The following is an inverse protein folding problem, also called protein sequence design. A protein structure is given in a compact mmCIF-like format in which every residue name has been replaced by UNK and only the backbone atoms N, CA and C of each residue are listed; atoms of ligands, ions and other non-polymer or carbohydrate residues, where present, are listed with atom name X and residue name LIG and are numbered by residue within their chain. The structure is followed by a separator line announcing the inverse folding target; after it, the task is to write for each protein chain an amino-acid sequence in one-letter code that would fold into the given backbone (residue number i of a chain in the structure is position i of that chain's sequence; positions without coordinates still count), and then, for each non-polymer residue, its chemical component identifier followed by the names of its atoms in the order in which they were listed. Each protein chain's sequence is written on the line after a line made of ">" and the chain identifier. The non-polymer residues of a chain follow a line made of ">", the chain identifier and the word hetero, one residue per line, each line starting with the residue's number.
data_IF_940561285553
#
_entry.id   IF_940561285553
#
_cell.length_a   1.000
_cell.length_b   1.000
_cell.length_c   1.000
_cell.angle_alpha   90.00
_cell.angle_beta   90.00
_cell.angle_gamma   90.00
#
_symmetry.space_group_name_H-M   'P 1'
#
loop_
_entity.id
_entity.type
_entity.pdbx_description
1 polymer ?
#
# COMPACT_ATOMS: atom_id res chain seq x y z
N UNK A 1 6.42 -0.80 -19.08
CA UNK A 1 5.94 -2.38 -19.32
C UNK A 1 6.02 -2.91 -20.45
N UNK A 2 6.99 -4.66 -19.81
CA UNK A 2 6.98 -5.68 -20.45
C UNK A 2 6.15 -6.63 -20.73
N UNK A 3 4.70 -6.45 -19.91
CA UNK A 3 3.44 -7.41 -19.98
C UNK A 3 2.51 -6.75 -20.69
N UNK A 4 2.47 -5.57 -20.72
CA UNK A 4 1.20 -4.83 -21.63
C UNK A 4 0.09 -4.99 -20.56
N UNK A 5 -0.07 -4.83 -19.46
CA UNK A 5 -1.13 -5.31 -18.82
C UNK A 5 -1.61 -3.76 -18.82
N UNK A 6 -1.61 -2.66 -18.78
CA UNK A 6 -1.56 -1.27 -18.19
C UNK A 6 -1.13 -0.56 -19.18
N UNK A 7 -1.66 0.15 -19.67
CA UNK A 7 -1.39 1.46 -20.55
C UNK A 7 -0.23 2.70 -19.86
N UNK A 8 -1.03 2.63 -18.57
CA UNK A 8 -0.94 3.85 -17.79
C UNK A 8 -1.40 3.43 -16.19
N UNK A 9 -0.29 4.09 -15.17
CA UNK A 9 -0.69 3.49 -13.80
C UNK A 9 -1.69 4.61 -13.55
N UNK A 10 -1.90 5.83 -13.95
CA UNK A 10 -3.14 6.15 -13.46
C UNK A 10 -4.82 5.45 -14.08
N UNK A 11 -4.28 4.31 -15.10
CA UNK A 11 -5.99 3.67 -15.07
C UNK A 11 -6.37 2.54 -14.10
N UNK A 12 -4.75 2.13 -13.12
CA UNK A 12 -5.50 0.84 -12.42
C UNK A 12 -6.61 1.18 -11.18
N UNK A 13 -6.81 2.36 -10.79
CA UNK A 13 -7.87 2.53 -10.15
C UNK A 13 -9.29 2.31 -10.74
N UNK A 14 -9.44 2.89 -11.68
CA UNK A 14 -10.56 2.73 -12.51
C UNK A 14 -10.85 1.00 -13.19
N UNK A 15 -9.76 0.56 -13.62
CA UNK A 15 -9.85 -1.30 -13.93
C UNK A 15 -9.82 -1.76 -12.38
N UNK A 16 -9.15 -1.65 -11.29
CA UNK A 16 -9.45 -2.20 -9.81
C UNK A 16 -11.17 -2.13 -9.60
N UNK A 17 -11.44 -0.75 -9.97
CA UNK A 17 -12.91 -0.48 -9.71
C UNK A 17 -14.28 -0.88 -10.15
N UNK A 18 -13.99 -1.29 -11.93
CA UNK A 18 -14.59 -2.06 -12.47
C UNK A 18 -15.12 -3.28 -12.24
N UNK A 19 -14.16 -3.86 -11.33
CA UNK A 19 -14.87 -5.93 -10.87
C UNK A 19 -14.98 -5.42 -9.16
N UNK A 20 -15.90 -6.31 -9.10
CA UNK A 20 -16.45 -6.61 -7.26
C UNK A 20 -14.94 -6.69 -6.56
N UNK A 21 -14.27 -7.55 -7.24
CA UNK A 21 -13.08 -7.87 -6.31
C UNK A 21 -11.79 -9.17 -7.05
N UNK A 22 -11.39 -9.53 -6.86
CA UNK A 22 -9.71 -9.93 -7.31
C UNK A 22 -10.09 -10.90 -8.03
N UNK A 23 -11.09 -11.94 -8.18
CA UNK A 23 -11.38 -13.01 -8.40
C UNK A 23 -9.99 -14.39 -7.49
N UNK A 24 -9.80 -14.11 -6.20
CA UNK A 24 -9.02 -14.55 -5.60
C UNK A 24 -7.76 -15.22 -6.34
N UNK A 25 -7.36 -13.95 -6.82
CA UNK A 25 -6.16 -13.60 -7.46
C UNK A 25 -5.12 -12.99 -7.09
N UNK A 26 -4.24 -13.19 -6.28
CA UNK A 26 -2.97 -12.87 -5.07
C UNK A 26 -1.81 -12.54 -6.14
N UNK A 27 -1.24 -11.30 -5.99
CA UNK A 27 0.35 -10.67 -6.82
C UNK A 27 0.97 -10.71 -5.50
N UNK A 28 2.52 -11.60 -4.89
CA UNK A 28 3.08 -11.42 -4.50
C UNK A 28 4.54 -10.65 -4.78
N UNK A 29 4.51 -9.25 -4.62
CA UNK A 29 5.79 -8.76 -5.52
C UNK A 29 7.36 -8.84 -4.99
N UNK A 30 7.51 -9.95 -4.64
CA UNK A 30 8.87 -10.45 -4.24
C UNK A 30 10.14 -10.82 -5.23
N UNK A 31 10.39 -9.12 -5.74
CA UNK A 31 11.52 -9.48 -6.98
C UNK A 31 12.42 -9.73 -6.83
N UNK A 32 13.05 -8.92 -5.79
CA UNK A 32 14.13 -9.53 -5.06
C UNK A 32 14.50 -10.11 -4.08
N UNK A 33 13.30 -11.08 -3.18
CA UNK A 33 12.99 -11.76 -2.01
C UNK A 33 12.07 -10.83 -1.24
N UNK A 34 11.60 -11.18 -0.22
CA UNK A 34 11.17 -10.69 1.00
C UNK A 34 11.61 -9.73 1.85
N UNK A 35 11.68 -8.52 2.19
CA UNK A 35 12.08 -7.63 3.35
C UNK A 35 11.46 -8.16 4.75
N UNK A 36 11.37 -7.08 5.54
CA UNK A 36 10.75 -7.26 6.96
C UNK A 36 9.13 -7.24 6.49
N UNK A 37 8.59 -8.51 7.30
CA UNK A 37 8.63 -8.98 8.39
C UNK A 37 9.55 -10.71 7.65
N UNK A 38 9.16 -11.00 6.49
CA UNK A 38 9.52 -12.03 6.38
C UNK A 38 11.17 -12.87 6.11
N UNK A 39 11.57 -11.56 5.78
CA UNK A 39 13.41 -11.74 5.47
C UNK A 39 13.75 -12.95 4.66
N UNK A 40 13.25 -13.32 3.72
CA UNK A 40 13.25 -14.29 3.06
C UNK A 40 13.91 -13.73 1.20
N UNK A 41 15.86 -13.76 1.04
CA UNK A 41 15.91 -13.78 0.16
C UNK A 41 15.78 -14.77 -1.15
N UNK A 42 15.30 -15.61 -0.76
CA UNK A 42 14.64 -16.85 -2.29
C UNK A 42 13.83 -16.64 -2.65
N UNK A 43 12.92 -15.83 -1.90
CA UNK A 43 11.28 -15.47 -2.70
C UNK A 43 11.10 -14.97 -3.86
N UNK A 44 10.34 -15.20 -5.14
CA UNK A 44 10.28 -14.62 -6.23
C UNK A 44 9.07 -13.90 -6.09
N UNK A 45 8.84 -13.13 -6.93
CA UNK A 45 7.50 -12.57 -7.43
C UNK A 45 6.48 -13.63 -7.89
N UNK A 46 5.27 -13.74 -7.38
CA UNK A 46 4.45 -14.67 -7.76
C UNK A 46 2.97 -14.14 -7.97
N UNK A 47 2.11 -14.63 -9.22
CA UNK A 47 0.73 -14.69 -9.54
C UNK A 47 -0.02 -15.77 -9.11
N UNK A 48 -0.69 -16.01 -8.24
CA UNK A 48 -1.27 -17.30 -7.83
C UNK A 48 -3.23 -17.09 -7.94
N UNK A 49 -3.79 -18.39 -7.98
CA UNK A 49 -5.38 -18.20 -7.90
C UNK A 49 -5.54 -17.86 -9.64
N UNK A 50 -4.86 -17.69 -10.21
CA UNK A 50 -5.19 -17.51 -12.01
C UNK A 50 -6.29 -18.77 -12.18
N UNK A 51 -7.65 -18.37 -13.02
CA UNK A 51 -8.22 -19.58 -13.92
C UNK A 51 -8.83 -19.24 -14.78
N UNK A 52 -9.05 -19.73 -15.78
CA UNK A 52 -9.50 -19.54 -17.16
C UNK A 52 -10.29 -18.04 -17.25
N UNK A 53 -11.43 -18.01 -16.42
CA UNK A 53 -12.04 -17.16 -16.11
C UNK A 53 -11.33 -15.57 -15.59
N UNK A 54 -9.92 -15.19 -15.55
CA UNK A 54 -9.02 -14.00 -14.79
C UNK A 54 -9.13 -13.20 -16.13
N UNK A 55 -9.28 -12.43 -15.58
CA UNK A 55 -9.26 -11.00 -16.39
C UNK A 55 -7.77 -9.91 -15.78
N UNK A 56 -7.54 -9.34 -16.78
CA UNK A 56 -6.51 -8.40 -16.48
C UNK A 56 -6.50 -7.26 -15.39
N UNK A 57 -8.11 -7.08 -15.65
CA UNK A 57 -8.88 -5.92 -14.17
C UNK A 57 -8.45 -6.73 -13.15
N UNK A 58 -8.54 -8.58 -13.10
CA UNK A 58 -8.77 -8.87 -11.30
C UNK A 58 -6.68 -9.29 -11.55
N UNK A 59 -6.04 -8.99 -12.15
CA UNK A 59 -4.53 -8.93 -11.84
C UNK A 59 -4.53 -7.53 -11.31
N UNK A 60 -5.03 -6.52 -12.08
CA UNK A 60 -4.15 -5.35 -11.87
C UNK A 60 -4.56 -5.01 -10.26
N UNK A 61 -6.12 -5.18 -9.81
CA UNK A 61 -6.21 -5.02 -8.70
C UNK A 61 -5.48 -5.87 -7.76
N UNK A 62 -5.10 -7.02 -7.94
CA UNK A 62 -4.04 -7.80 -7.05
C UNK A 62 -3.27 -7.26 -7.02
N UNK A 63 -2.44 -6.74 -7.81
CA UNK A 63 -1.26 -6.10 -7.97
C UNK A 63 -1.04 -4.97 -6.65
N UNK A 64 -2.27 -4.12 -6.78
CA UNK A 64 -2.65 -2.72 -6.20
C UNK A 64 -3.06 -3.59 -4.81
N UNK A 65 -4.03 -4.10 -4.57
CA UNK A 65 -3.66 -4.91 -2.87
C UNK A 65 -2.89 -5.62 -2.89
N UNK A 66 -1.70 -5.80 -3.38
CA UNK A 66 -0.62 -6.47 -2.77
C UNK A 66 -0.28 -5.03 -1.79
N UNK A 67 -0.04 -4.16 -2.17
CA UNK A 67 0.87 -2.87 -1.87
C UNK A 67 0.09 -2.83 -0.16
N UNK A 68 -1.10 -3.00 0.10
CA UNK A 68 -1.29 -2.77 0.88
C UNK A 68 -1.50 -3.76 2.13
N UNK A 69 -1.47 -5.21 1.14
CA UNK A 69 -1.51 -6.09 2.33
C UNK A 69 0.06 -6.29 3.18
N UNK A 70 1.26 -5.69 2.07
CA UNK A 70 2.97 -5.47 2.34
C UNK A 70 2.61 -4.82 3.16
N UNK A 71 1.67 -3.55 2.94
CA UNK A 71 2.22 -2.63 4.64
C UNK A 71 1.47 -3.48 6.06
N UNK A 72 0.47 -3.98 5.62
CA UNK A 72 -0.06 -5.00 6.58
C UNK A 72 0.58 -5.25 7.60
N UNK A 73 1.82 -6.63 6.82
CA UNK A 73 2.33 -7.28 6.89
C UNK A 73 3.48 -6.59 8.22
N UNK A 74 4.39 -5.07 7.61
CA UNK A 74 5.10 -4.76 8.25
C UNK A 74 4.57 -3.91 9.70
N UNK A 75 3.21 -3.17 9.39
CA UNK A 75 2.67 -2.49 10.06
C UNK A 75 2.41 -3.55 11.33
N UNK A 76 1.66 -4.83 11.43
CA UNK A 76 1.58 -5.76 12.67
C UNK A 76 3.09 -5.81 13.00
N UNK A 77 4.17 -6.34 12.66
CA UNK A 77 4.89 -6.31 13.17
C UNK A 77 5.61 -5.45 13.83
N UNK A 78 5.54 -4.00 13.15
CA UNK A 78 5.47 -3.01 13.98
C UNK A 78 5.05 -2.48 15.81
N UNK A 79 3.96 -2.92 15.68
CA UNK A 79 2.86 -2.24 16.51
C UNK A 79 3.04 -3.89 17.62
N UNK A 80 3.08 -5.07 16.98
CA UNK A 80 3.95 -6.12 17.85
C UNK A 80 5.31 -5.77 18.91
N UNK A 81 6.37 -5.40 18.39
CA UNK A 81 7.42 -5.15 18.83
C UNK A 81 7.30 -3.47 19.77
N UNK A 82 6.60 -2.47 19.40
CA UNK A 82 6.44 -1.21 19.93
C UNK A 82 5.05 -1.61 21.11
N UNK A 83 4.43 -2.30 20.79
CA UNK A 83 2.66 -2.17 21.84
C UNK A 83 2.11 -1.12 21.87
N UNK A 84 2.54 -0.50 20.73
CA UNK A 84 1.59 0.97 20.26
C UNK A 84 0.58 0.70 18.63
N UNK A 85 -0.83 0.80 19.46
CA UNK A 85 -1.35 0.29 18.23
C UNK A 85 -1.50 2.12 17.27
N UNK A 86 -1.33 1.64 15.85
CA UNK A 86 -1.81 2.80 15.03
C UNK A 86 -2.95 3.40 14.87
N UNK A 87 -3.38 4.31 15.04
CA UNK A 87 -4.94 4.92 14.48
C UNK A 87 -4.92 5.67 13.52
N UNK A 88 -3.56 6.36 12.65
CA UNK A 88 -3.69 6.87 11.87
C UNK A 88 -2.29 6.87 10.64
N UNK A 89 -2.33 5.98 9.49
CA UNK A 89 -1.25 6.27 8.84
C UNK A 89 -1.48 7.22 7.38
N UNK A 90 -0.20 8.38 7.59
CA UNK A 90 -0.46 9.07 6.85
C UNK A 90 0.69 8.82 5.30
N UNK A 91 -0.31 9.08 4.35
CA UNK A 91 0.97 8.28 3.07
C UNK A 91 1.01 9.29 2.24
N UNK A 92 2.02 9.34 0.85
CA UNK A 92 2.63 10.53 0.27
C UNK A 92 3.15 9.73 -0.83
N UNK A 93 3.38 10.31 -1.67
CA UNK A 93 4.42 9.57 -3.04
C UNK A 93 2.97 9.43 -4.39
N UNK A 94 3.49 8.86 -5.13
CA UNK A 94 2.67 9.00 -6.65
C UNK A 94 1.91 8.10 -6.13
N UNK A 95 1.92 6.58 -5.55
CA UNK A 95 0.71 5.90 -5.40
C UNK A 95 -0.61 6.34 -4.73
N UNK A 96 0.09 7.17 -3.81
CA UNK A 96 -1.56 7.78 -2.72
C UNK A 96 -2.44 8.43 -3.90
N UNK A 97 -2.27 8.67 -5.02
CA UNK A 97 -2.93 9.33 -6.09
C UNK A 97 -4.09 7.99 -6.50
N UNK A 98 -4.16 6.89 -6.21
CA UNK A 98 -4.80 6.21 -6.45
C UNK A 98 -5.65 5.94 -5.51
N UNK A 99 -7.23 6.36 -5.39
CA UNK A 99 -8.22 6.10 -4.40
C UNK A 99 -8.73 4.95 -4.17
N UNK A 100 -8.71 3.59 -4.92
CA UNK A 100 -9.01 2.71 -4.73
C UNK A 100 -7.86 1.99 -3.92
N UNK A 101 -6.59 1.99 -3.86
CA UNK A 101 -5.61 2.22 -3.47
C UNK A 101 -5.67 2.35 -1.87
N UNK A 102 -5.88 3.37 -1.85
CA UNK A 102 -6.40 4.12 -0.09
C UNK A 102 -7.35 3.62 0.55
N UNK A 103 -8.36 3.38 -0.01
CA UNK A 103 -9.46 2.92 0.26
C UNK A 103 -8.71 1.29 0.81
N UNK A 104 -8.88 0.99 0.00
CA UNK A 104 -8.22 -0.53 0.30
C UNK A 104 -7.54 -0.54 1.60
N UNK A 105 -6.44 0.40 1.34
CA UNK A 105 -5.09 0.46 2.94
C UNK A 105 -5.86 0.47 3.39
N UNK A 106 -6.78 1.68 3.77
CA UNK A 106 -8.27 1.72 5.10
C UNK A 106 -8.45 0.67 5.69
N UNK A 107 -8.97 -0.11 4.71
CA UNK A 107 -9.69 -1.03 5.05
C UNK A 107 -8.97 -2.29 5.32
N UNK A 108 -7.91 -2.65 4.74
CA UNK A 108 -6.99 -4.11 4.87
C UNK A 108 -6.04 -3.59 6.89
N UNK A 109 -5.86 -2.66 6.93
CA UNK A 109 -5.22 -2.21 7.85
C UNK A 109 -6.13 -1.81 9.50
N UNK A 110 -7.54 -1.88 8.95
CA UNK A 110 -8.59 -0.88 10.03
C UNK A 110 -8.25 0.00 10.55
N UNK A 111 -7.67 1.09 9.96
CA UNK A 111 -7.00 2.40 10.10
C UNK A 111 -7.31 3.55 9.17
N UNK A 112 -7.59 4.39 9.73
CA UNK A 112 -7.73 5.66 8.86
C UNK A 112 -6.16 6.29 8.22
N UNK A 113 -6.88 6.12 6.90
CA UNK A 113 -5.06 6.68 5.89
C UNK A 113 -5.66 7.99 5.76
N UNK A 114 -4.85 8.91 5.70
CA UNK A 114 -4.58 10.52 5.42
C UNK A 114 -4.04 10.70 4.24
N UNK A 115 -4.11 11.23 3.36
CA UNK A 115 -3.29 11.75 2.02
C UNK A 115 -3.24 13.21 2.45
N UNK A 116 -1.65 13.79 2.26
CA UNK A 116 -2.10 15.13 2.12
C UNK A 116 -2.45 15.82 0.71
N UNK A 117 -2.41 17.52 0.66
CA UNK A 117 -2.61 17.87 -0.47
C UNK A 117 -1.49 18.26 -1.05
N UNK A 118 -0.10 18.21 -0.80
CA UNK A 118 1.37 17.84 -1.33
C UNK A 118 1.71 16.63 -1.10
N UNK A 119 1.84 15.50 -2.59
CA UNK A 119 2.01 14.40 -2.20
C UNK A 119 3.83 14.13 -2.10
N UNK A 120 4.17 15.29 -2.84
CA UNK A 120 6.05 14.82 -3.07
C UNK A 120 6.34 15.20 -1.76
N UNK A 121 6.49 15.35 -0.63
CA UNK A 121 6.91 15.18 0.55
C UNK A 121 8.35 14.75 1.06
N UNK A 122 8.87 14.64 -0.22
CA UNK A 122 10.45 14.35 0.02
C UNK A 122 11.36 15.37 -0.33
N UNK A 123 10.64 16.06 -1.83
CA UNK A 123 11.41 17.59 -2.16
C UNK A 123 10.87 18.43 -1.45
N UNK A 124 9.66 18.76 -0.79
CA UNK A 124 9.10 19.40 0.14
C UNK A 124 9.64 19.76 1.85
N UNK A 125 9.86 18.17 2.16
CA UNK A 125 10.98 18.01 3.47
C UNK A 125 12.59 18.90 3.51
N UNK A 126 13.14 18.47 2.01
CA UNK A 126 14.15 18.99 1.86
C UNK A 126 14.44 20.73 1.75
N UNK A 127 13.19 21.62 1.25
CA UNK A 127 13.03 22.74 1.48
C UNK A 127 12.48 23.25 2.76
N UNK A 128 11.98 22.31 3.56
CA UNK A 128 11.93 23.21 4.88
C UNK A 128 12.83 22.77 5.49
N UNK A 129 13.60 21.80 5.86
CA UNK A 129 15.34 21.51 5.74
C UNK A 129 15.64 23.02 5.41
N UNK A 130 15.82 23.25 4.54
CA UNK A 130 16.83 24.13 3.69
C UNK A 130 16.43 25.64 4.45
N UNK A 131 14.86 25.81 4.77
CA UNK A 131 14.18 27.09 4.91
C UNK A 131 14.14 27.09 6.34
N UNK A 132 14.82 26.29 7.45
CA UNK A 132 14.95 26.25 8.90
C UNK A 132 16.51 26.64 8.86
N UNK A 133 17.03 26.09 8.29
CA UNK A 133 18.50 26.12 8.20
C UNK A 133 19.41 27.76 7.54
N UNK A 134 18.58 28.45 6.88
CA UNK A 134 18.85 29.99 6.58
C UNK A 134 17.60 31.08 6.83
N UNK A 135 16.97 30.19 8.39
CA UNK A 135 16.09 31.07 9.11
C UNK A 135 14.81 31.71 8.43
N UNK A 136 14.27 31.03 7.06
CA UNK A 136 13.07 31.36 6.85
C UNK A 136 11.59 30.67 7.77
N UNK A 137 11.84 29.57 8.43
CA UNK A 137 11.15 29.03 9.27
C UNK A 137 11.72 29.65 10.21
N UNK A 138 11.26 29.77 11.80
CA UNK A 138 11.49 29.75 12.96
C UNK A 138 11.84 28.36 13.74
N UNK A 139 10.92 27.51 13.63
CA UNK A 139 10.61 26.08 14.34
C UNK A 139 10.40 25.02 13.35
N UNK A 140 9.83 23.73 13.87
CA UNK A 140 9.51 22.64 13.21
C UNK A 140 7.95 22.58 13.12
N UNK A 141 7.49 23.31 14.40
CA UNK A 141 5.84 23.97 14.41
C UNK A 141 5.14 24.62 13.71
N UNK A 142 6.15 25.73 12.89
CA UNK A 142 5.66 26.37 11.81
C UNK A 142 5.32 25.66 11.04
N UNK A 143 6.38 24.97 10.36
CA UNK A 143 6.33 23.76 9.13
C UNK A 143 5.23 22.83 9.01
N UNK A 144 4.51 22.17 10.71
CA UNK A 144 3.82 21.85 10.60
C UNK A 144 2.21 22.33 10.71
N UNK A 145 2.24 22.97 10.84
CA UNK A 145 1.10 24.35 10.18
C UNK A 145 1.01 24.43 9.03
N UNK A 146 1.53 24.10 7.97
CA UNK A 146 1.52 23.90 6.84
C UNK A 146 1.07 22.73 6.05
N UNK A 147 1.21 21.67 6.63
CA UNK A 147 0.46 20.69 6.68
C UNK A 147 -0.97 20.40 6.30
N UNK A 148 -1.03 20.06 5.25
CA UNK A 148 -2.89 20.12 5.13
C UNK A 148 -3.30 18.28 4.43
N UNK A 149 -4.46 17.91 4.88
CA UNK A 149 -5.18 16.82 4.65
C UNK A 149 -5.74 17.55 2.86
N UNK A 150 -5.55 16.63 2.04
CA UNK A 150 -6.25 16.29 1.06
C UNK A 150 -8.02 15.31 1.28
N UNK A 151 -7.23 14.10 1.54
CA UNK A 151 -8.34 13.48 1.90
C UNK A 151 -7.69 12.16 3.22
N UNK A 152 -9.03 11.62 3.82
CA UNK A 152 -9.03 10.81 4.77
C UNK A 152 -10.20 9.90 4.21
N UNK A 153 -9.26 8.50 4.32
CA UNK A 153 -9.75 7.28 3.99
C UNK A 153 -10.17 6.90 4.99
N UNK A 154 -12.05 6.25 5.62
CA UNK A 154 -11.94 5.31 6.81
C UNK A 154 -12.25 4.16 6.56
N UNK A 155 -11.83 3.01 7.13
CA UNK A 155 -12.34 1.40 7.30
C UNK A 155 -13.66 1.20 6.60
N UNK A 156 -13.81 0.45 5.85
CA UNK A 156 -15.47 0.40 5.25
C UNK A 156 -15.43 -1.33 5.09
N UNK A 157 -14.38 -2.08 5.48
CA UNK A 157 -14.76 -3.37 5.33
C UNK A 157 -14.91 -3.97 6.20
N UNK A 158 -15.64 -5.05 6.73
CA UNK A 158 -16.39 -5.53 7.84
C UNK A 158 -14.68 -6.81 7.79
N UNK A 159 -15.21 -7.17 9.73
CA UNK A 159 -13.69 -7.81 9.91
C UNK A 159 -13.21 -8.89 9.20
N UNK A 160 -14.85 -9.60 9.36
CA UNK A 160 -14.97 -11.37 8.55
C UNK A 160 -13.76 -11.14 7.19
N UNK A 161 -14.81 -10.37 6.39
CA UNK A 161 -14.19 -9.93 4.95
C UNK A 161 -12.52 -9.59 4.67
N UNK A 162 -12.09 -8.98 5.44
CA UNK A 162 -10.72 -8.24 6.11
C UNK A 162 -9.55 -9.44 6.74
N UNK A 163 -10.16 -10.20 7.51
CA UNK A 163 -8.82 -11.29 7.91
C UNK A 163 -9.53 -12.70 7.00
N UNK A 164 -10.09 -12.43 6.10
CA UNK A 164 -10.11 -13.85 5.11
C UNK A 164 -9.21 -13.57 4.06
N UNK A 165 -9.33 -12.15 3.62
CA UNK A 165 -8.34 -11.70 2.56
C UNK A 165 -6.99 -11.70 2.46
N UNK A 166 -6.75 -11.37 4.40
CA UNK A 166 -5.51 -11.63 4.94
C UNK A 166 -5.19 -12.57 4.72
N UNK A 167 -5.38 -13.73 5.23
CA UNK A 167 -5.35 -15.07 5.44
C UNK A 167 -5.14 -15.40 4.11
N UNK A 168 -5.31 -15.08 3.22
CA UNK A 168 -5.06 -16.25 1.98
C UNK A 168 -4.14 -15.21 1.47
N UNK A 169 -4.03 -13.69 1.75
CA UNK A 169 -2.39 -13.32 1.40
C UNK A 169 -1.64 -13.94 2.23
N UNK A 170 -1.83 -14.43 3.28
CA UNK A 170 -0.41 -14.86 4.13
C UNK A 170 0.10 -16.48 3.08
N UNK A 171 -1.12 -17.08 3.12
CA UNK A 171 -0.81 -18.38 2.00
C UNK A 171 -0.26 -18.33 0.96
N UNK A 172 -0.21 -17.20 0.52
CA UNK A 172 -0.05 -16.72 -1.33
C UNK A 172 1.60 -16.48 -1.16
N UNK A 173 2.14 -15.70 -0.25
CA UNK A 173 3.42 -15.14 0.91
C UNK A 173 3.83 -16.52 1.00
N UNK A 174 4.06 -17.03 1.88
CA UNK A 174 4.37 -18.48 2.46
C UNK A 174 4.73 -19.39 0.87
N UNK A 175 4.00 -19.29 -0.06
CA UNK A 175 4.22 -20.42 -1.66
C UNK A 175 5.48 -19.51 -2.41
N UNK A 176 5.43 -18.08 -2.02
CA UNK A 176 6.56 -17.51 -3.17
C UNK A 176 8.14 -17.42 -1.97
N UNK A 177 7.80 -17.85 -0.91
CA UNK A 177 9.21 -18.64 -0.40
C UNK A 177 10.08 -19.12 -0.59
N UNK A 178 11.46 -19.04 -0.69
CA UNK A 178 12.32 -20.23 -1.11
C UNK A 178 12.14 -21.09 -2.30
N UNK A 179 12.04 -19.82 -3.80
CA UNK A 179 11.71 -20.24 -4.72
C UNK A 179 13.49 -20.65 -5.46
N UNK A 180 14.27 -20.30 -4.59
CA UNK A 180 15.66 -20.33 -5.28
C UNK A 180 16.36 -21.05 -4.67
#
# INVERSE_FOLDING_TARGET
>A
DKINLVDHAAKTSVMAESIPDNGGVFFVPAFTGLGAPHWNTGARGMIIGITAATSKEQITRAALESMAYQTRDLLEEMERNSGIKLKELKVDGGASKNDFLMQFQADILNCRVVRPKDIETTALGACYLAGLGCGIFKSEDEIKELWEADRVFEPQMDEETRENLYAQWCKAVEKSKDWL
#
